data_IF_270506963009
#
_entry.id   IF_270506963009
#
_cell.length_a   1.000
_cell.length_b   1.000
_cell.length_c   1.000
_cell.angle_alpha   90.00
_cell.angle_beta   90.00
_cell.angle_gamma   90.00
#
_symmetry.space_group_name_H-M   'P 1'
#
loop_
_entity.id
_entity.type
_entity.pdbx_description
1 polymer ?
#
# COMPACT_ATOMS: atom_id res chain seq x y z
N UNK A 1 -9.04 13.68 -11.92
CA UNK A 1 -10.25 12.70 -11.34
C UNK A 1 -9.69 11.64 -11.58
N UNK A 2 -8.78 11.13 -12.62
CA UNK A 2 -7.89 9.59 -12.98
C UNK A 2 -6.22 9.42 -12.26
N UNK A 3 -6.78 9.28 -11.06
CA UNK A 3 -5.73 8.58 -10.31
C UNK A 3 -5.39 7.29 -9.95
N UNK A 4 -5.83 6.82 -10.40
CA UNK A 4 -5.87 5.29 -9.62
C UNK A 4 -6.30 4.05 -10.44
N UNK A 5 -5.87 3.99 -11.90
CA UNK A 5 -5.49 3.10 -12.94
C UNK A 5 -4.68 2.17 -12.87
N UNK A 6 -3.04 2.83 -12.17
CA UNK A 6 -2.16 2.05 -11.89
C UNK A 6 -2.45 0.74 -10.90
N UNK A 7 -3.54 0.64 -10.15
CA UNK A 7 -3.26 -0.22 -9.36
C UNK A 7 -4.39 -1.37 -9.49
N UNK A 8 -5.03 -1.28 -10.73
CA UNK A 8 -6.14 -2.57 -11.41
C UNK A 8 -5.18 -2.89 -12.55
N UNK A 9 -3.75 -2.90 -12.62
CA UNK A 9 -3.30 -3.62 -14.01
C UNK A 9 -2.56 -5.21 -13.31
N UNK A 10 -2.06 -4.71 -12.18
CA UNK A 10 -1.72 -5.84 -11.07
C UNK A 10 -2.60 -7.22 -10.64
N UNK A 11 -2.75 -8.45 -10.69
CA UNK A 11 -3.87 -8.90 -9.99
C UNK A 11 -3.43 -8.86 -8.50
N UNK A 12 -4.80 -8.81 -7.99
CA UNK A 12 -4.86 -7.93 -6.79
C UNK A 12 -4.68 -8.70 -5.56
N UNK A 13 -3.34 -8.18 -4.84
CA UNK A 13 -2.75 -9.29 -4.42
C UNK A 13 -3.68 -9.51 -3.02
N UNK A 14 -3.98 -10.61 -2.33
CA UNK A 14 -5.17 -10.93 -1.13
C UNK A 14 -4.02 -10.36 0.23
N UNK A 15 -3.08 -9.46 -0.09
CA UNK A 15 -2.51 -8.95 1.57
C UNK A 15 -2.90 -7.59 1.37
N UNK A 16 -3.32 -7.40 2.39
CA UNK A 16 -3.29 -5.62 2.39
C UNK A 16 -2.17 -5.00 2.89
N UNK A 17 -1.97 -3.94 1.99
CA UNK A 17 -1.39 -2.83 1.82
C UNK A 17 0.27 -2.99 2.61
N UNK A 18 -0.30 -3.11 3.75
CA UNK A 18 0.45 -3.06 5.28
C UNK A 18 1.31 -4.42 4.94
N UNK A 19 1.47 -5.61 4.25
CA UNK A 19 1.48 -6.80 4.23
C UNK A 19 2.24 -7.04 2.61
N UNK A 20 1.24 -6.26 1.70
CA UNK A 20 1.77 -6.60 0.40
C UNK A 20 3.02 -6.54 -0.39
N UNK A 21 3.91 -5.75 0.51
CA UNK A 21 5.50 -5.99 -0.10
C UNK A 21 6.34 -6.70 0.43
N UNK A 22 5.78 -8.07 1.65
CA UNK A 22 6.64 -9.40 2.15
C UNK A 22 6.47 -10.19 0.97
N UNK A 23 6.90 -10.60 0.16
CA UNK A 23 6.77 -11.82 -0.85
C UNK A 23 6.49 -12.79 -0.20
N UNK A 24 7.12 -12.84 1.03
CA UNK A 24 6.95 -14.22 1.80
C UNK A 24 5.38 -14.61 2.13
N UNK A 25 4.52 -13.48 3.08
CA UNK A 25 3.09 -13.16 2.96
C UNK A 25 2.14 -13.48 1.80
N UNK A 26 2.69 -12.87 0.74
CA UNK A 26 1.86 -13.28 -0.48
C UNK A 26 1.70 -14.47 -1.46
N UNK A 27 3.11 -15.20 -0.90
CA UNK A 27 3.58 -16.44 -1.54
C UNK A 27 2.61 -17.65 -0.33
N UNK A 28 2.45 -16.83 0.82
CA UNK A 28 2.05 -18.27 1.68
C UNK A 28 0.59 -17.98 1.82
N UNK A 29 -0.48 -16.59 1.72
CA UNK A 29 -1.77 -16.67 1.23
C UNK A 29 -1.95 -17.12 0.35
N UNK A 30 -1.68 -17.24 -0.51
CA UNK A 30 -2.05 -17.76 -2.05
C UNK A 30 -1.88 -19.28 -1.61
N UNK A 31 -1.15 -19.73 -1.37
CA UNK A 31 -0.56 -21.49 -0.98
C UNK A 31 -2.22 -21.76 -0.22
N UNK A 32 -2.14 -20.73 0.83
CA UNK A 32 -3.44 -21.09 2.53
C UNK A 32 -4.38 -20.99 2.06
N UNK A 33 -4.62 -19.86 1.32
CA UNK A 33 -5.93 -18.98 0.91
C UNK A 33 -6.25 -19.23 -0.58
N UNK A 34 -6.84 -19.87 -1.29
CA UNK A 34 -6.92 -20.39 -2.43
C UNK A 34 -8.00 -19.00 -3.46
N UNK A 35 -8.97 -18.92 -2.20
CA UNK A 35 -9.90 -17.72 -2.41
C UNK A 35 -9.66 -16.82 -1.69
N UNK A 36 -9.38 -15.58 -1.89
CA UNK A 36 -9.38 -14.48 -1.24
C UNK A 36 -10.39 -13.41 -1.78
N UNK A 37 -10.75 -12.41 -0.96
CA UNK A 37 -11.14 -10.99 -1.23
C UNK A 37 -10.83 -10.18 -0.79
N UNK A 38 -10.32 -8.93 -1.45
CA UNK A 38 -9.66 -7.67 -1.00
C UNK A 38 -10.78 -6.31 -1.33
N UNK A 39 -11.39 -5.76 0.05
CA UNK A 39 -11.74 -4.14 0.01
C UNK A 39 -10.88 -3.00 0.27
N UNK A 40 -10.52 -2.09 -0.35
CA UNK A 40 -9.64 -1.06 -0.10
C UNK A 40 -10.75 0.39 -0.36
N UNK A 41 -10.42 0.81 0.44
CA UNK A 41 -10.90 2.34 1.11
C UNK A 41 -9.76 3.25 1.29
N UNK A 42 -9.76 4.25 0.19
CA UNK A 42 -8.69 5.66 0.00
C UNK A 42 -9.60 6.93 -0.34
N UNK A 43 -9.01 7.56 0.93
CA UNK A 43 -9.32 9.26 1.00
C UNK A 43 -7.72 10.21 0.53
N UNK A 44 -7.99 10.57 -1.17
CA UNK A 44 -6.79 11.17 -1.26
C UNK A 44 -7.36 13.01 -0.90
N UNK A 45 -6.53 13.34 0.45
CA UNK A 45 -6.23 15.08 0.89
C UNK A 45 -5.26 15.67 0.55
N UNK A 46 -5.54 16.41 -0.48
CA UNK A 46 -4.01 17.70 -0.60
C UNK A 46 -4.24 18.70 0.30
N UNK A 47 -3.13 18.57 1.47
CA UNK A 47 -3.39 19.40 2.86
C UNK A 47 -2.60 20.49 2.30
N UNK A 48 -1.34 20.58 1.85
CA UNK A 48 -0.64 22.08 1.45
C UNK A 48 -0.26 22.02 -0.15
N UNK A 49 -0.46 23.24 -0.49
CA UNK A 49 -0.23 23.59 -1.88
C UNK A 49 1.44 24.61 -1.54
N UNK A 50 2.41 23.63 -2.07
CA UNK A 50 3.81 24.35 -1.45
C UNK A 50 3.84 25.17 -2.46
N UNK A 51 4.05 25.15 -3.53
CA UNK A 51 4.33 25.79 -5.20
C UNK A 51 5.80 26.34 -4.86
N UNK A 52 7.12 25.21 -4.36
CA UNK A 52 7.75 25.68 -3.94
C UNK A 52 8.85 25.19 -5.17
N UNK A 53 9.58 26.13 -5.66
CA UNK A 53 10.73 25.77 -6.77
C UNK A 53 11.97 26.16 -6.47
N UNK A 54 12.72 24.85 -6.40
CA UNK A 54 14.30 24.97 -6.02
C UNK A 54 15.16 24.91 -7.71
N UNK A 55 15.56 26.56 -7.63
CA UNK A 55 15.83 26.83 -9.35
C UNK A 55 15.03 26.13 -10.02
N UNK A 56 15.70 26.32 -11.28
CA UNK A 56 14.84 25.41 -12.30
C UNK A 56 14.83 23.82 -12.75
N UNK A 57 15.50 22.82 -11.35
CA UNK A 57 15.49 21.63 -11.25
C UNK A 57 14.31 21.01 -10.68
N UNK A 58 13.60 21.69 -9.31
CA UNK A 58 12.87 20.78 -8.88
C UNK A 58 11.48 22.04 -8.39
N UNK A 59 10.63 21.25 -9.10
CA UNK A 59 9.19 22.23 -8.84
C UNK A 59 8.38 21.08 -7.78
N UNK A 60 7.99 21.42 -6.62
CA UNK A 60 6.77 20.66 -5.87
C UNK A 60 5.79 21.73 -5.87
N UNK A 61 4.83 20.50 -6.33
CA UNK A 61 3.29 21.17 -6.42
C UNK A 61 2.21 21.27 -5.34
N UNK A 62 2.56 19.81 -4.10
CA UNK A 62 1.92 19.94 -3.25
C UNK A 62 2.28 18.68 -2.26
N UNK A 63 2.37 18.75 -1.00
CA UNK A 63 2.38 17.99 0.05
C UNK A 63 0.05 17.09 -0.26
N UNK A 64 0.58 15.67 -0.28
CA UNK A 64 -0.63 14.94 -0.32
C UNK A 64 -0.70 13.67 0.38
N UNK A 65 -1.68 13.93 1.76
CA UNK A 65 -1.56 12.77 3.04
C UNK A 65 -2.80 11.78 2.02
N UNK A 66 -2.77 10.75 2.07
CA UNK A 66 -3.87 9.34 1.42
C UNK A 66 -4.16 8.61 2.67
N UNK A 67 -5.01 8.95 3.67
CA UNK A 67 -5.35 7.93 4.29
C UNK A 67 -5.77 6.71 4.03
N UNK A 68 -5.56 5.10 3.99
CA UNK A 68 -6.01 4.51 3.80
C UNK A 68 -6.38 2.84 4.57
N UNK A 69 -7.76 2.50 4.15
CA UNK A 69 -8.50 1.25 5.26
C UNK A 69 -8.39 0.03 3.90
N UNK A 70 -7.57 -1.14 4.46
CA UNK A 70 -7.65 -2.37 3.41
C UNK A 70 -8.47 -3.45 4.12
N UNK A 71 -9.53 -4.08 4.19
CA UNK A 71 -10.11 -5.65 4.39
C UNK A 71 -9.87 -6.29 3.33
N UNK A 72 -9.18 -7.36 4.02
CA UNK A 72 -9.31 -8.84 2.98
C UNK A 72 -9.90 -10.03 3.81
N UNK A 73 -10.65 -10.69 2.44
CA UNK A 73 -10.93 -11.86 3.11
C UNK A 73 -10.22 -12.69 2.46
N UNK A 74 -9.71 -13.80 3.19
CA UNK A 74 -9.13 -15.33 3.36
C UNK A 74 -10.52 -16.55 3.12
N UNK A 75 -10.21 -17.45 2.25
CA UNK A 75 -10.87 -18.46 2.51
C UNK A 75 -10.11 -19.53 2.89
N UNK A 76 -9.70 -20.24 3.84
CA UNK A 76 -8.48 -21.20 4.37
C UNK A 76 -8.95 -22.55 3.33
N UNK A 77 -7.30 -23.14 2.80
CA UNK A 77 -7.77 -24.47 2.43
C UNK A 77 -8.32 -25.57 3.54
N UNK A 78 -8.58 -26.43 3.14
CA UNK A 78 -8.41 -27.50 4.46
C UNK A 78 -6.84 -27.99 5.01
N UNK A 79 -6.34 -28.00 5.87
CA UNK A 79 -4.96 -28.71 6.26
C UNK A 79 -4.17 -27.23 6.25
N UNK A 80 -4.57 -26.56 6.01
CA UNK A 80 -3.27 -25.39 5.87
C UNK A 80 -2.98 -24.36 7.32
N UNK A 81 -3.85 -24.97 8.45
CA UNK A 81 -3.69 -24.61 9.27
C UNK A 81 -3.96 -23.24 9.99
N UNK A 82 -4.26 -22.22 8.76
CA UNK A 82 -4.51 -20.72 9.07
C UNK A 82 -6.03 -21.07 9.81
N UNK A 83 -5.52 -20.14 10.82
CA UNK A 83 -7.03 -19.77 11.83
C UNK A 83 -7.44 -18.25 11.68
N UNK A 84 -8.53 -18.01 11.07
CA UNK A 84 -8.58 -17.10 11.12
C UNK A 84 -9.36 -16.84 9.33
N UNK A 85 -10.10 -15.90 9.02
CA UNK A 85 -10.56 -14.88 7.96
C UNK A 85 -10.44 -13.75 7.17
N UNK A 86 -9.75 -13.32 7.94
CA UNK A 86 -9.87 -11.99 7.72
C UNK A 86 -8.19 -11.27 8.26
N UNK A 87 -7.63 -10.28 7.54
CA UNK A 87 -6.53 -9.42 7.44
C UNK A 87 -7.40 -8.24 7.73
N UNK A 88 -6.70 -6.93 7.86
CA UNK A 88 -6.83 -6.23 7.69
C UNK A 88 -5.76 -4.63 8.13
N UNK A 89 -5.57 -3.97 6.86
CA UNK A 89 -4.54 -3.03 7.61
C UNK A 89 -5.09 -1.42 7.42
N UNK A 90 -4.62 -0.68 8.51
CA UNK A 90 -4.86 0.74 7.80
C UNK A 90 -3.40 1.39 7.96
N UNK A 91 -3.49 2.81 7.39
CA UNK A 91 -2.39 3.86 7.53
C UNK A 91 -2.38 4.96 6.48
N UNK A 92 -1.28 5.68 6.27
CA UNK A 92 -1.02 6.75 5.49
C UNK A 92 -0.24 6.54 4.61
N UNK A 93 -0.72 7.03 3.67
CA UNK A 93 0.71 7.49 2.35
C UNK A 93 0.74 9.06 2.78
N UNK A 94 2.03 9.60 3.05
CA UNK A 94 2.15 10.65 2.91
C UNK A 94 3.49 11.47 1.59
N UNK A 95 3.12 11.76 0.51
CA UNK A 95 3.91 12.25 -0.28
C UNK A 95 3.65 13.21 -0.84
N UNK A 96 4.66 13.90 -1.40
CA UNK A 96 5.01 15.64 -2.31
C UNK A 96 5.03 14.95 -4.01
N UNK A 97 4.40 15.34 -4.53
CA UNK A 97 3.67 15.91 -5.81
C UNK A 97 5.20 16.81 -6.46
N UNK A 98 5.92 16.20 -7.31
CA UNK A 98 6.68 16.87 -8.20
C UNK A 98 6.77 16.83 -9.18
N UNK A 99 5.78 18.00 -9.81
CA UNK A 99 5.67 18.43 -11.27
C UNK A 99 6.87 18.31 -12.51
N UNK A 100 7.71 18.79 -12.11
CA UNK A 100 9.09 19.34 -13.47
C UNK A 100 10.40 18.49 -12.30
N UNK A 101 11.18 17.86 -13.31
CA UNK A 101 12.88 17.33 -12.50
C UNK A 101 13.38 17.92 -13.77
N UNK A 102 14.30 18.65 -14.00
CA UNK A 102 15.22 18.70 -14.89
C UNK A 102 14.97 19.21 -16.12
N UNK A 103 14.05 20.40 -16.18
CA UNK A 103 13.41 20.80 -17.90
C UNK A 103 12.74 19.68 -18.06
N UNK A 104 12.38 18.76 -17.89
CA UNK A 104 11.42 17.79 -18.13
C UNK A 104 10.16 17.82 -17.65
N UNK A 105 8.91 18.28 -18.40
CA UNK A 105 7.78 17.16 -17.58
C UNK A 105 7.11 16.42 -16.85
N UNK A 106 7.75 16.50 -15.63
CA UNK A 106 7.43 14.56 -15.18
C UNK A 106 6.38 14.66 -14.00
N UNK A 107 5.25 13.79 -13.96
CA UNK A 107 4.53 14.19 -12.61
C UNK A 107 4.37 12.49 -11.89
N UNK A 108 5.10 13.24 -10.88
CA UNK A 108 6.24 12.21 -9.65
C UNK A 108 5.62 12.49 -8.70
N UNK A 109 5.35 11.30 -7.47
CA UNK A 109 5.53 11.50 -6.60
C UNK A 109 6.33 10.54 -6.47
N UNK A 110 7.32 10.99 -4.45
CA UNK A 110 7.54 10.35 -3.97
C UNK A 110 7.05 10.30 -2.52
N UNK A 111 6.93 9.70 -1.44
CA UNK A 111 6.47 9.42 0.11
C UNK A 111 7.10 8.27 0.96
N UNK A 112 6.45 8.45 2.07
CA UNK A 112 6.27 7.05 2.32
C UNK A 112 4.86 6.47 2.90
N UNK A 113 4.47 5.24 2.99
CA UNK A 113 3.53 4.72 3.46
C UNK A 113 4.18 4.00 5.15
N UNK A 114 3.26 4.61 6.17
CA UNK A 114 2.93 4.17 7.13
C UNK A 114 1.76 2.91 7.21
N UNK A 115 2.15 2.00 7.80
CA UNK A 115 0.90 1.04 7.86
C UNK A 115 0.87 0.23 9.33
N UNK A 116 -0.18 0.04 9.71
CA UNK A 116 -0.30 -1.00 10.61
C UNK A 116 -1.52 -2.24 10.43
N UNK A 117 -0.56 -3.20 10.71
CA UNK A 117 -1.91 -4.30 10.11
C UNK A 117 -2.04 -6.03 11.21
N UNK A 118 -3.38 -6.24 10.91
CA UNK A 118 -3.56 -6.78 12.06
C UNK A 118 -4.44 -8.00 11.51
N UNK A 119 -5.48 -8.73 12.53
CA UNK A 119 -6.58 -9.64 11.93
C UNK A 119 -6.71 -10.98 12.44
N UNK A 120 -7.76 -11.89 12.53
CA UNK A 120 -7.85 -13.12 12.82
C UNK A 120 -6.76 -14.02 12.73
N UNK A 121 -6.43 -14.05 10.88
CA UNK A 121 -5.48 -14.40 10.63
C UNK A 121 -3.95 -14.14 10.63
N UNK A 122 -3.65 -12.87 11.35
CA UNK A 122 -2.30 -12.23 11.47
C UNK A 122 -1.42 -13.23 12.11
N UNK A 123 -1.91 -13.71 13.54
CA UNK A 123 -0.73 -14.74 14.14
C UNK A 123 -0.64 -15.72 13.32
N UNK A 124 -1.39 -16.33 12.68
CA UNK A 124 -0.81 -17.43 11.73
C UNK A 124 0.39 -16.84 10.89
N UNK A 125 0.02 -15.74 10.04
CA UNK A 125 1.21 -15.34 9.24
C UNK A 125 2.65 -15.02 10.34
N UNK A 126 2.25 -14.40 11.64
CA UNK A 126 3.64 -14.13 12.45
C UNK A 126 3.88 -15.65 12.49
N UNK A 127 4.00 -16.56 13.23
CA UNK A 127 4.16 -17.83 13.46
C UNK A 127 5.24 -18.30 12.13
N UNK A 128 4.17 -18.38 10.96
CA UNK A 128 5.04 -18.97 9.93
C UNK A 128 6.17 -17.83 9.14
N UNK A 129 5.92 -16.72 9.83
CA UNK A 129 7.12 -15.96 8.87
C UNK A 129 7.88 -15.30 10.52
N UNK A 130 9.35 -15.60 10.43
CA UNK A 130 9.70 -14.76 12.20
C UNK A 130 10.34 -13.47 11.68
N UNK A 131 9.98 -12.72 12.42
CA UNK A 131 9.82 -11.26 12.43
C UNK A 131 8.93 -10.37 11.82
N UNK A 132 7.66 -11.06 11.62
CA UNK A 132 6.71 -9.53 11.12
C UNK A 132 5.76 -8.99 11.82
N UNK A 133 6.32 -8.20 11.43
CA UNK A 133 5.42 -6.73 12.50
C UNK A 133 4.66 -6.60 11.64
N UNK A 134 3.35 -5.80 13.14
CA UNK A 134 2.05 -5.47 12.66
C UNK A 134 2.44 -3.58 11.62
N UNK A 135 3.50 -3.28 12.15
CA UNK A 135 4.06 -1.88 11.74
C UNK A 135 5.19 -2.16 10.67
N UNK A 136 4.34 -1.09 9.42
CA UNK A 136 5.16 -0.77 8.25
C UNK A 136 5.42 0.07 7.95
N UNK A 137 6.91 0.59 7.79
CA UNK A 137 7.10 1.90 6.70
C UNK A 137 7.55 1.61 5.86
N UNK A 138 7.61 1.99 4.55
CA UNK A 138 7.90 2.22 3.76
C UNK A 138 8.23 3.31 2.37
N UNK A 139 8.71 3.07 1.39
CA UNK A 139 8.73 4.33 0.24
C UNK A 139 8.20 4.10 -0.87
N UNK A 140 7.10 4.77 -0.95
CA UNK A 140 5.92 5.00 -2.09
C UNK A 140 7.11 5.68 -3.30
N UNK A 141 6.28 5.16 -4.49
CA UNK A 141 6.52 5.74 -5.62
C UNK A 141 5.74 5.97 -6.81
N UNK A 142 5.03 7.05 -7.35
CA UNK A 142 3.98 6.86 -8.01
C UNK A 142 4.65 7.66 -9.04
N UNK A 143 4.29 7.29 -10.12
CA UNK A 143 4.75 8.48 -11.62
C UNK A 143 3.26 8.12 -12.42
N UNK A 144 2.63 9.53 -12.44
CA UNK A 144 1.42 9.97 -13.23
C UNK A 144 2.07 9.99 -14.38
N UNK A 145 1.50 9.05 -15.81
CA UNK A 145 1.98 9.63 -17.03
C UNK A 145 0.65 10.27 -17.71
#
# INVERSE_FOLDING_TARGET
MDTYSSWFADPCPPAPRGLAKNAAVEALLLTAAPLAGKVSLDYAMPILPVDFAIGNIFYFRNFEVVPFADLSFLRPAAGTGLTGNTLWSAGADIAVNIQRLILVSSNFSIGVRLAYSGGPAFPFLQEQIPGLKPFYVGAVFNTKL
#
